data_IF_925645317540
#
_entry.id   IF_925645317540
#
_cell.length_a   1.000
_cell.length_b   1.000
_cell.length_c   1.000
_cell.angle_alpha   90.00
_cell.angle_beta   90.00
_cell.angle_gamma   90.00
#
_symmetry.space_group_name_H-M   'P 1'
#
loop_
_entity.id
_entity.type
_entity.pdbx_description
1 polymer ?
#
# COMPACT_ATOMS: atom_id res chain seq x y z
N UNK A 1 -48.97 29.00 -32.69
CA UNK A 1 -47.57 29.61 -32.97
C UNK A 1 -47.95 29.78 -34.21
N UNK A 2 -48.00 29.13 -35.66
CA UNK A 2 -47.79 29.55 -36.64
C UNK A 2 -49.08 29.89 -37.21
N UNK A 3 -50.04 29.55 -36.65
CA UNK A 3 -51.60 30.51 -36.97
C UNK A 3 -51.99 31.83 -36.61
N UNK A 4 -51.24 32.02 -35.22
CA UNK A 4 -51.54 33.46 -34.66
C UNK A 4 -50.13 34.19 -35.35
N UNK A 5 -49.25 33.61 -35.97
CA UNK A 5 -48.30 34.37 -36.86
C UNK A 5 -48.90 34.37 -38.39
N UNK A 6 -49.70 33.87 -38.80
CA UNK A 6 -50.21 34.22 -40.41
C UNK A 6 -51.38 35.15 -40.09
N UNK A 7 -52.33 35.22 -38.60
CA UNK A 7 -52.96 35.92 -38.49
C UNK A 7 -52.72 37.34 -38.37
N UNK A 8 -51.22 37.35 -37.51
CA UNK A 8 -51.05 38.81 -37.73
C UNK A 8 -50.41 39.68 -38.37
N UNK A 9 -49.89 38.51 -39.53
CA UNK A 9 -49.11 39.32 -40.82
C UNK A 9 -50.03 39.49 -41.87
N UNK A 10 -51.56 39.07 -41.55
CA UNK A 10 -53.29 38.74 -42.14
C UNK A 10 -53.33 40.09 -41.75
N UNK A 11 -53.45 40.56 -40.47
CA UNK A 11 -54.02 41.66 -40.14
C UNK A 11 -52.75 43.24 -40.79
N UNK A 12 -52.23 43.01 -40.90
CA UNK A 12 -51.03 43.59 -40.90
C UNK A 12 -50.92 43.89 -42.22
N UNK A 13 -51.25 43.31 -43.43
CA UNK A 13 -51.43 43.42 -44.88
C UNK A 13 -52.71 43.96 -44.64
N UNK A 14 -53.90 43.73 -44.30
CA UNK A 14 -55.37 44.34 -44.38
C UNK A 14 -55.12 45.97 -43.62
N UNK A 15 -54.55 46.26 -42.81
CA UNK A 15 -53.83 47.57 -41.97
C UNK A 15 -53.38 48.43 -43.09
N UNK A 16 -52.33 47.83 -44.15
CA UNK A 16 -51.54 47.97 -45.43
C UNK A 16 -52.72 48.72 -46.50
N UNK A 17 -53.76 47.69 -46.52
CA UNK A 17 -54.60 47.98 -47.81
C UNK A 17 -55.51 49.35 -47.22
N UNK A 18 -55.95 49.56 -46.09
CA UNK A 18 -56.54 49.81 -45.68
C UNK A 18 -55.80 51.84 -45.96
N UNK A 19 -54.81 51.81 -45.66
CA UNK A 19 -53.81 52.75 -45.42
C UNK A 19 -53.77 52.87 -46.76
N UNK A 20 -53.41 52.22 -47.97
CA UNK A 20 -53.22 52.79 -49.31
C UNK A 20 -54.64 52.85 -50.01
N UNK A 21 -55.87 52.48 -49.87
CA UNK A 21 -57.16 52.88 -50.37
C UNK A 21 -57.69 54.33 -49.70
N UNK A 22 -56.93 54.57 -48.52
CA UNK A 22 -57.12 56.01 -48.30
C UNK A 22 -56.29 57.01 -48.94
N UNK A 23 -55.36 56.56 -49.18
CA UNK A 23 -54.53 57.63 -49.68
C UNK A 23 -54.57 57.61 -51.67
N UNK A 24 -54.90 56.69 -51.79
CA UNK A 24 -55.69 56.72 -53.73
C UNK A 24 -56.70 57.24 -53.36
N UNK A 25 -58.19 57.12 -52.52
CA UNK A 25 -58.82 58.26 -52.41
C UNK A 25 -58.61 59.29 -52.42
N UNK A 26 -57.51 60.20 -51.99
CA UNK A 26 -56.76 61.54 -51.52
C UNK A 26 -57.80 61.60 -49.86
N UNK A 27 -58.02 60.68 -49.20
CA UNK A 27 -58.62 61.06 -47.97
C UNK A 27 -57.97 60.67 -46.78
N UNK A 28 -56.71 60.66 -46.50
CA UNK A 28 -55.32 60.01 -45.62
C UNK A 28 -56.35 60.82 -44.22
N UNK A 29 -56.79 59.62 -43.50
CA UNK A 29 -57.02 58.94 -42.24
C UNK A 29 -55.64 59.04 -41.74
N UNK A 30 -55.10 59.54 -40.29
CA UNK A 30 -54.52 59.29 -39.38
C UNK A 30 -54.59 58.20 -38.68
N UNK A 31 -55.86 57.27 -38.37
CA UNK A 31 -56.18 56.23 -37.45
C UNK A 31 -55.77 54.80 -38.26
N UNK A 32 -55.45 54.91 -39.57
CA UNK A 32 -54.57 54.14 -40.70
C UNK A 32 -53.43 53.31 -40.04
N UNK A 33 -52.63 54.82 -40.59
CA UNK A 33 -51.01 54.86 -39.66
C UNK A 33 -50.80 53.96 -38.19
N UNK A 34 -52.06 54.40 -37.43
CA UNK A 34 -51.84 53.99 -36.29
C UNK A 34 -52.32 52.25 -35.72
N UNK A 35 -53.08 52.07 -36.68
CA UNK A 35 -53.32 50.66 -36.77
C UNK A 35 -52.65 49.83 -37.87
N UNK A 36 -51.82 50.23 -38.47
CA UNK A 36 -50.57 49.85 -38.92
C UNK A 36 -49.43 49.82 -38.35
N UNK A 37 -48.93 50.71 -37.29
CA UNK A 37 -48.11 50.58 -36.44
C UNK A 37 -48.49 49.37 -35.32
N UNK A 38 -49.73 49.41 -34.84
CA UNK A 38 -50.15 48.70 -33.96
C UNK A 38 -49.85 46.71 -34.08
N UNK A 39 -50.21 46.87 -35.37
CA UNK A 39 -50.20 45.17 -35.94
C UNK A 39 -48.93 44.96 -36.33
N UNK A 40 -47.74 46.30 -36.59
CA UNK A 40 -46.57 46.06 -37.03
C UNK A 40 -45.47 45.58 -35.40
N UNK A 41 -46.48 46.50 -34.62
CA UNK A 41 -45.89 45.85 -33.24
C UNK A 41 -46.31 44.17 -32.08
N UNK A 42 -47.42 43.91 -32.99
CA UNK A 42 -47.73 42.37 -32.97
C UNK A 42 -47.12 41.28 -33.60
N UNK A 43 -46.82 41.78 -34.68
CA UNK A 43 -45.63 40.95 -35.41
C UNK A 43 -44.46 40.91 -34.64
N UNK A 44 -44.26 41.54 -34.09
CA UNK A 44 -42.69 42.10 -33.98
C UNK A 44 -42.76 41.08 -32.64
N UNK A 45 -43.99 41.38 -31.78
CA UNK A 45 -43.80 40.53 -30.17
C UNK A 45 -44.24 38.79 -30.69
N UNK A 46 -44.89 38.52 -31.93
CA UNK A 46 -44.85 37.42 -32.19
C UNK A 46 -43.50 36.30 -32.25
N UNK A 47 -42.72 37.06 -33.24
CA UNK A 47 -41.30 36.83 -33.33
C UNK A 47 -40.76 36.85 -32.62
N UNK A 48 -40.81 37.69 -31.45
CA UNK A 48 -39.77 37.43 -30.29
C UNK A 48 -40.57 35.99 -29.45
N UNK A 49 -41.48 35.80 -29.64
CA UNK A 49 -42.26 34.81 -28.81
C UNK A 49 -41.65 33.21 -29.69
N UNK A 50 -41.60 33.63 -30.69
CA UNK A 50 -41.28 32.33 -31.69
C UNK A 50 -39.84 32.17 -31.81
N UNK A 51 -38.98 33.14 -31.53
CA UNK A 51 -37.48 33.15 -31.16
C UNK A 51 -37.19 32.70 -30.07
N UNK A 52 -38.20 32.77 -29.22
CA UNK A 52 -38.16 32.35 -27.40
C UNK A 52 -38.16 30.86 -27.60
N UNK A 53 -39.28 30.27 -28.37
CA UNK A 53 -39.45 28.63 -28.27
C UNK A 53 -38.67 28.40 -28.94
N UNK A 54 -37.86 28.75 -29.95
CA UNK A 54 -36.99 27.81 -31.29
C UNK A 54 -35.65 27.99 -29.97
N UNK A 55 -35.24 28.79 -29.06
CA UNK A 55 -34.12 28.48 -27.82
C UNK A 55 -34.57 27.43 -26.89
N UNK A 56 -35.61 27.53 -26.53
CA UNK A 56 -36.32 26.68 -25.45
C UNK A 56 -36.49 25.41 -25.92
N UNK A 57 -36.69 24.80 -27.57
CA UNK A 57 -36.59 24.11 -27.97
C UNK A 57 -35.34 23.27 -28.04
N UNK A 58 -34.17 23.86 -28.42
CA UNK A 58 -33.00 23.39 -28.81
C UNK A 58 -32.19 23.09 -27.19
N UNK A 59 -32.84 23.64 -26.40
CA UNK A 59 -32.39 23.74 -24.85
C UNK A 59 -33.19 22.16 -24.29
N UNK A 60 -34.39 21.92 -24.86
CA UNK A 60 -35.07 21.00 -24.16
C UNK A 60 -34.60 19.68 -25.16
N UNK A 61 -34.10 19.53 -26.67
CA UNK A 61 -33.44 18.99 -27.20
C UNK A 61 -32.10 18.47 -26.52
N UNK A 62 -31.32 19.48 -26.14
CA UNK A 62 -29.91 19.03 -25.53
C UNK A 62 -29.81 18.60 -24.45
N UNK A 63 -30.96 18.63 -23.45
CA UNK A 63 -31.34 18.47 -22.19
C UNK A 63 -32.16 16.50 -22.13
N UNK A 64 -32.52 16.33 -23.82
CA UNK A 64 -32.98 14.68 -23.72
C UNK A 64 -31.71 14.10 -24.10
N UNK A 65 -30.57 14.80 -25.16
CA UNK A 65 -29.64 14.11 -25.35
C UNK A 65 -28.67 13.68 -24.61
N UNK A 66 -28.58 14.94 -23.38
CA UNK A 66 -28.02 14.72 -22.03
C UNK A 66 -28.45 13.39 -20.77
N UNK A 67 -29.38 13.56 -20.73
CA UNK A 67 -30.39 12.40 -20.04
C UNK A 67 -30.46 11.35 -21.10
N UNK A 68 -30.64 11.16 -22.28
CA UNK A 68 -30.02 9.77 -23.39
C UNK A 68 -28.55 8.83 -22.54
N UNK A 69 -27.62 10.37 -22.84
CA UNK A 69 -26.72 10.05 -22.42
C UNK A 69 -25.91 9.75 -21.05
N UNK A 70 -26.67 9.87 -19.93
CA UNK A 70 -26.59 9.40 -18.57
C UNK A 70 -27.12 8.15 -18.63
N UNK A 71 -28.22 7.98 -19.18
CA UNK A 71 -28.74 6.51 -19.26
C UNK A 71 -28.50 5.18 -19.57
N UNK A 72 -27.22 5.82 -20.59
CA UNK A 72 -26.22 4.88 -21.58
C UNK A 72 -25.21 4.31 -20.64
N UNK A 73 -24.89 5.55 -19.73
CA UNK A 73 -23.60 5.33 -18.60
C UNK A 73 -24.11 4.25 -17.80
N UNK A 74 -25.45 4.98 -16.86
CA UNK A 74 -26.41 3.78 -16.33
C UNK A 74 -25.83 2.69 -16.68
N UNK A 75 -26.60 2.29 -17.54
CA UNK A 75 -26.59 0.98 -18.26
C UNK A 75 -25.55 -0.01 -18.60
N UNK A 76 -24.40 0.98 -18.54
CA UNK A 76 -22.70 0.59 -19.13
C UNK A 76 -22.01 -0.07 -17.56
N UNK A 77 -22.34 0.88 -16.36
CA UNK A 77 -21.71 0.97 -15.18
C UNK A 77 -22.45 -0.35 -14.33
N UNK A 78 -24.03 -0.55 -14.66
CA UNK A 78 -24.74 -1.48 -14.46
C UNK A 78 -24.51 -2.96 -14.63
N UNK A 79 -24.23 -2.91 -16.10
CA UNK A 79 -23.76 -4.11 -17.00
C UNK A 79 -22.49 -4.48 -16.50
N UNK A 80 -21.33 -3.84 -16.54
CA UNK A 80 -20.03 -3.77 -15.53
C UNK A 80 -19.60 -4.29 -14.42
N UNK A 81 -20.69 -3.68 -13.72
CA UNK A 81 -21.08 -4.27 -11.92
C UNK A 81 -21.42 -5.66 -12.00
N UNK A 82 -22.34 -6.04 -12.79
CA UNK A 82 -23.10 -7.47 -13.42
C UNK A 82 -22.17 -8.65 -13.97
N UNK A 83 -21.41 -8.16 -14.40
CA UNK A 83 -20.11 -8.90 -14.89
C UNK A 83 -18.65 -8.82 -14.21
N UNK A 84 -18.45 -7.72 -13.61
CA UNK A 84 -17.45 -7.95 -11.99
C UNK A 84 -17.87 -8.98 -11.21
N UNK A 85 -18.97 -9.19 -10.95
CA UNK A 85 -19.67 -9.94 -10.07
C UNK A 85 -19.65 -11.51 -10.43
N UNK A 86 -20.12 -11.89 -11.78
CA UNK A 86 -20.35 -13.11 -12.66
C UNK A 86 -18.23 -13.40 -12.28
N UNK A 87 -17.64 -12.68 -12.59
CA UNK A 87 -16.31 -12.51 -12.58
C UNK A 87 -15.56 -13.06 -11.04
N UNK A 88 -15.94 -12.16 -10.12
CA UNK A 88 -15.64 -12.69 -8.67
C UNK A 88 -16.07 -13.89 -8.37
N UNK A 89 -17.81 -14.28 -8.85
CA UNK A 89 -18.23 -15.86 -8.65
C UNK A 89 -17.48 -16.52 -9.32
N UNK A 90 -16.63 -16.46 -10.33
CA UNK A 90 -16.08 -17.65 -11.28
C UNK A 90 -14.67 -17.94 -10.81
N UNK A 91 -14.13 -16.96 -9.75
CA UNK A 91 -12.66 -17.00 -9.50
C UNK A 91 -13.28 -18.03 -8.05
N UNK A 92 -12.29 -19.33 -8.50
CA UNK A 92 -12.08 -20.56 -7.79
C UNK A 92 -11.92 -20.00 -6.31
N UNK A 93 -12.36 -20.34 -5.42
CA UNK A 93 -11.68 -19.87 -3.72
C UNK A 93 -10.65 -20.50 -4.38
N UNK A 94 -9.36 -19.88 -3.41
CA UNK A 94 -8.32 -20.30 -3.24
C UNK A 94 -8.28 -21.71 -3.00
N UNK A 95 -7.42 -22.51 -3.78
CA UNK A 95 -7.44 -24.27 -3.14
C UNK A 95 -6.91 -24.22 -1.89
N UNK A 96 -7.81 -24.02 -0.59
CA UNK A 96 -7.67 -24.22 0.68
C UNK A 96 -6.97 -25.66 0.84
N UNK A 97 -6.22 -25.67 1.22
CA UNK A 97 -5.33 -26.88 0.82
C UNK A 97 -5.52 -27.76 1.48
N UNK A 98 -5.98 -28.77 0.63
CA UNK A 98 -6.93 -30.04 0.77
C UNK A 98 -5.72 -30.81 1.64
N UNK A 99 -6.24 -31.74 2.72
CA UNK A 99 -5.69 -32.55 3.50
C UNK A 99 -4.67 -33.41 3.03
N UNK A 100 -4.42 -32.89 1.54
CA UNK A 100 -3.72 -34.07 0.09
C UNK A 100 -2.80 -33.13 -0.61
N UNK A 101 -2.70 -31.60 0.32
CA UNK A 101 -0.96 -31.18 -0.13
C UNK A 101 -0.22 -30.86 1.00
N UNK A 102 0.10 -32.23 1.57
CA UNK A 102 0.98 -33.19 2.38
C UNK A 102 2.01 -32.45 2.08
N UNK A 103 2.75 -31.86 0.89
CA UNK A 103 3.58 -30.82 0.40
C UNK A 103 4.30 -29.88 1.02
N UNK A 104 3.33 -29.11 1.81
CA UNK A 104 3.49 -27.98 3.21
C UNK A 104 2.80 -28.33 3.93
N UNK A 105 2.83 -29.35 4.76
CA UNK A 105 2.66 -29.77 6.18
C UNK A 105 4.46 -29.23 7.38
N UNK A 106 3.80 -28.25 7.19
CA UNK A 106 4.38 -27.51 8.01
C UNK A 106 4.94 -27.75 9.86
N UNK A 107 5.82 -28.32 9.72
CA UNK A 107 6.53 -28.93 11.18
C UNK A 107 6.16 -27.90 12.29
N UNK A 108 5.21 -28.08 13.48
CA UNK A 108 5.49 -26.72 14.55
C UNK A 108 6.55 -26.75 15.02
N UNK A 109 7.59 -27.72 14.94
CA UNK A 109 9.08 -27.33 15.83
C UNK A 109 10.04 -26.65 14.95
N UNK A 110 9.72 -27.03 13.69
CA UNK A 110 10.46 -26.43 12.35
C UNK A 110 10.21 -24.51 12.68
N UNK A 111 8.50 -24.59 12.52
CA UNK A 111 8.13 -23.22 12.88
C UNK A 111 8.50 -22.33 13.93
N UNK A 112 8.39 -23.32 14.97
CA UNK A 112 8.99 -22.19 16.51
C UNK A 112 10.65 -22.65 16.33
N UNK A 113 11.74 -23.30 16.00
CA UNK A 113 12.64 -22.95 15.65
C UNK A 113 12.92 -21.65 14.71
N UNK A 114 12.59 -21.66 13.65
CA UNK A 114 12.48 -20.55 12.74
C UNK A 114 11.67 -19.36 12.93
N UNK A 115 11.13 -19.34 14.51
CA UNK A 115 10.22 -18.17 14.47
C UNK A 115 11.52 -18.01 16.17
N UNK A 116 11.94 -18.65 16.54
CA UNK A 116 13.08 -18.50 17.44
C UNK A 116 14.30 -17.17 17.05
N UNK A 117 14.29 -18.21 15.41
CA UNK A 117 15.35 -17.31 15.17
C UNK A 117 15.37 -16.35 14.68
N UNK A 118 13.93 -15.86 14.10
CA UNK A 118 13.59 -14.23 13.35
C UNK A 118 13.46 -13.43 14.70
N UNK A 119 12.81 -13.91 16.01
CA UNK A 119 12.07 -13.53 17.19
C UNK A 119 13.14 -12.22 17.06
N UNK A 120 14.73 -11.90 17.39
CA UNK A 120 15.24 -11.15 17.61
C UNK A 120 15.84 -10.06 16.75
N UNK A 121 15.29 -10.25 15.46
CA UNK A 121 15.65 -9.65 14.18
C UNK A 121 14.66 -8.96 13.70
N UNK A 122 13.32 -9.79 13.75
CA UNK A 122 12.24 -9.34 13.01
C UNK A 122 11.31 -7.91 14.34
N UNK A 123 11.34 -7.39 15.37
CA UNK A 123 11.09 -6.37 15.87
C UNK A 123 12.27 -5.48 16.31
N UNK A 124 11.78 -3.97 16.68
CA UNK A 124 12.32 -2.82 16.71
C UNK A 124 12.77 -2.98 18.55
N UNK A 125 14.03 -2.90 18.80
CA UNK A 125 14.16 -2.71 20.22
C UNK A 125 13.37 -1.95 21.10
N UNK A 126 12.39 -1.27 20.45
CA UNK A 126 11.45 -0.36 21.38
C UNK A 126 10.11 -1.04 21.32
N UNK A 127 9.96 -1.77 21.04
CA UNK A 127 8.63 -2.89 21.23
C UNK A 127 8.54 -3.61 22.17
N UNK A 128 9.50 -4.45 23.32
CA UNK A 128 9.79 -5.25 23.93
C UNK A 128 9.22 -3.94 25.18
N UNK A 129 7.98 -4.39 25.58
CA UNK A 129 7.74 -4.18 27.05
C UNK A 129 8.41 -4.94 28.04
N UNK A 130 9.17 -4.74 28.69
CA UNK A 130 10.01 -5.95 29.73
C UNK A 130 8.49 -6.74 30.64
N UNK A 131 9.11 -7.92 30.11
CA UNK A 131 8.29 -8.95 30.92
C UNK A 131 8.09 -8.62 32.59
N UNK A 132 7.10 -8.36 33.48
CA UNK A 132 7.36 -7.66 34.93
C UNK A 132 8.02 -8.99 35.28
N UNK A 133 9.07 -9.11 36.02
CA UNK A 133 9.14 -10.27 36.86
C UNK A 133 8.16 -10.39 38.06
N UNK A 134 7.19 -12.01 37.39
CA UNK A 134 6.32 -12.29 38.41
C UNK A 134 7.03 -12.41 39.54
N UNK A 135 6.52 -11.64 40.83
CA UNK A 135 6.36 -11.65 41.86
C UNK A 135 5.46 -12.94 41.99
N UNK A 136 5.50 -14.36 42.05
CA UNK A 136 4.24 -14.83 42.88
C UNK A 136 3.74 -14.47 44.17
N UNK A 137 2.50 -14.11 44.26
CA UNK A 137 1.84 -13.45 44.95
C UNK A 137 1.79 -14.84 46.10
N UNK A 138 2.41 -14.44 47.41
CA UNK A 138 1.87 -14.97 48.45
C UNK A 138 0.40 -14.94 48.85
N UNK A 139 -0.27 -15.80 48.19
CA UNK A 139 -1.75 -16.00 48.67
C UNK A 139 -2.59 -15.50 50.08
N UNK A 140 -2.94 -14.18 50.12
CA UNK A 140 -3.69 -14.15 51.74
C UNK A 140 -5.05 -13.77 50.66
N UNK A 141 -5.93 -15.15 51.41
CA UNK A 141 -7.22 -14.65 51.27
C UNK A 141 -7.80 -13.96 51.81
N UNK A 142 -8.98 -13.06 51.34
CA UNK A 142 -9.93 -13.25 51.62
C UNK A 142 -11.39 -12.27 50.76
N UNK A 143 -12.30 -12.04 50.59
CA UNK A 143 -13.34 -11.06 50.96
C UNK A 143 -13.79 -10.52 49.59
N UNK A 144 -14.86 -10.67 48.76
CA UNK A 144 -16.10 -10.02 48.77
C UNK A 144 -16.23 -9.67 47.49
N UNK A 145 -17.05 -9.26 46.44
CA UNK A 145 -17.55 -9.08 44.98
C UNK A 145 -18.27 -8.27 44.85
N UNK A 146 -18.03 -7.29 43.45
CA UNK A 146 -19.29 -6.74 43.35
C UNK A 146 -19.14 -7.04 41.72
N UNK A 147 -19.69 -7.19 40.61
CA UNK A 147 -19.77 -7.48 39.12
C UNK A 147 -21.13 -6.16 38.60
N UNK A 148 -20.69 -4.90 38.41
CA UNK A 148 -20.99 -4.53 37.65
C UNK A 148 -21.09 -3.24 36.11
N UNK A 149 -21.53 -4.38 35.54
CA UNK A 149 -22.16 -3.97 33.61
C UNK A 149 -22.08 -2.33 33.67
N UNK A 150 -22.05 -2.28 32.48
CA UNK A 150 -22.96 -1.54 31.33
C UNK A 150 -22.18 0.09 30.31
N UNK A 151 -22.34 -0.19 29.21
CA UNK A 151 -22.00 0.61 28.53
C UNK A 151 -23.00 2.05 27.97
N UNK A 152 -22.58 3.22 27.40
CA UNK A 152 -22.89 4.37 27.11
C UNK A 152 -22.66 5.05 26.46
N UNK A 153 -22.44 5.57 24.72
CA UNK A 153 -22.42 6.37 23.67
C UNK A 153 -22.91 7.42 24.32
N UNK A 154 -21.93 8.50 24.18
CA UNK A 154 -22.43 9.89 24.17
C UNK A 154 -21.39 10.65 23.23
N UNK A 155 -21.41 11.81 22.24
CA UNK A 155 -20.94 12.24 21.23
C UNK A 155 -20.46 14.04 22.17
N UNK A 156 -19.34 14.57 21.97
CA UNK A 156 -19.00 15.47 22.70
C UNK A 156 -19.51 16.44 22.14
N UNK A 157 -20.18 18.27 22.50
CA UNK A 157 -21.14 19.06 22.19
C UNK A 157 -19.30 20.33 21.40
N UNK A 158 -20.09 21.43 20.28
CA UNK A 158 -19.03 22.49 19.88
C UNK A 158 -19.50 23.73 20.34
N UNK A 159 -17.90 24.13 20.51
CA UNK A 159 -18.02 26.05 20.74
C UNK A 159 -16.33 26.68 21.37
N UNK A 160 -16.05 27.76 20.93
CA UNK A 160 -16.19 28.39 19.72
C UNK A 160 -14.63 29.02 19.63
N UNK A 161 -14.51 29.86 18.41
CA UNK A 161 -13.68 30.29 17.71
C UNK A 161 -12.59 31.74 18.80
N UNK A 162 -11.77 32.08 18.67
CA UNK A 162 -11.50 33.32 18.63
C UNK A 162 -10.24 33.90 19.55
N UNK A 163 -9.31 33.37 19.34
CA UNK A 163 -8.29 35.12 19.71
C UNK A 163 -6.28 34.55 19.14
N UNK A 164 -5.68 35.59 18.53
CA UNK A 164 -5.12 35.54 18.02
C UNK A 164 -3.61 36.68 19.00
N UNK A 165 -2.80 35.57 19.10
CA UNK A 165 -1.65 36.43 19.73
C UNK A 165 -0.06 35.20 19.95
N UNK A 166 0.36 36.25 18.80
CA UNK A 166 1.69 36.12 18.73
C UNK A 166 3.13 34.83 19.31
N UNK A 167 4.23 34.68 17.99
CA UNK A 167 4.85 33.55 18.10
C UNK A 167 5.89 33.95 18.36
N UNK A 168 6.40 32.92 19.86
CA UNK A 168 7.85 33.18 20.06
C UNK A 168 8.40 31.30 20.17
N UNK A 169 9.06 30.57 19.05
CA UNK A 169 9.19 29.27 19.39
C UNK A 169 10.55 29.50 19.86
N UNK A 170 10.36 28.72 21.35
CA UNK A 170 10.96 28.07 22.10
C UNK A 170 10.93 26.37 21.55
N UNK A 171 12.04 25.84 21.33
CA UNK A 171 11.92 24.29 21.18
C UNK A 171 11.89 23.83 22.73
N UNK A 172 10.40 23.62 23.03
CA UNK A 172 10.03 23.39 23.86
C UNK A 172 9.89 21.59 24.54
N UNK A 173 10.13 20.81 23.27
CA UNK A 173 10.31 19.48 22.69
C UNK A 173 11.16 18.90 24.06
N UNK A 174 12.24 19.11 24.48
CA UNK A 174 13.34 18.20 24.99
C UNK A 174 12.85 18.06 26.58
N UNK A 175 12.20 19.31 27.05
CA UNK A 175 12.01 19.74 28.25
C UNK A 175 10.82 18.96 29.10
N UNK A 176 10.21 18.55 28.32
CA UNK A 176 8.60 17.65 28.73
C UNK A 176 8.41 16.40 28.92
N UNK A 177 10.40 15.89 28.44
CA UNK A 177 10.05 14.90 27.89
C UNK A 177 10.50 13.89 29.84
N UNK A 178 9.82 12.98 30.23
CA UNK A 178 9.99 12.12 31.70
C UNK A 178 11.66 11.73 31.51
N UNK A 179 12.64 11.94 32.47
CA UNK A 179 14.00 11.32 33.27
C UNK A 179 13.79 9.56 32.12
N UNK A 180 12.66 9.06 32.67
CA UNK A 180 12.91 7.83 32.01
C UNK A 180 12.52 8.01 30.13
N UNK A 181 12.00 8.81 29.60
CA UNK A 181 11.80 8.72 27.91
C UNK A 181 13.50 9.45 27.43
N UNK A 182 13.84 10.21 28.48
CA UNK A 182 15.15 10.53 28.39
C UNK A 182 16.52 9.45 27.98
N UNK A 183 16.31 8.62 29.22
CA UNK A 183 16.77 7.30 29.01
C UNK A 183 16.64 6.65 27.49
N UNK A 184 15.76 6.35 27.22
CA UNK A 184 14.94 5.98 25.81
C UNK A 184 15.72 6.37 24.22
N UNK A 185 15.72 7.78 24.92
CA UNK A 185 16.60 9.03 23.26
C UNK A 185 18.31 8.59 24.04
N UNK A 186 18.19 8.39 25.18
CA UNK A 186 20.38 8.51 25.01
C UNK A 186 20.85 7.03 24.88
N UNK A 187 20.00 5.96 25.07
CA UNK A 187 20.61 5.16 25.52
C UNK A 187 21.09 4.05 23.98
N UNK A 188 20.77 4.50 22.81
CA UNK A 188 20.95 3.82 21.81
C UNK A 188 20.90 4.36 20.35
N UNK A 189 22.09 5.02 20.86
CA UNK A 189 22.45 6.20 19.35
C UNK A 189 23.33 5.41 18.83
N UNK A 190 23.71 3.91 18.41
CA UNK A 190 25.00 3.66 17.56
C UNK A 190 24.20 2.32 16.57
N UNK A 191 23.48 1.81 16.81
CA UNK A 191 22.58 0.80 15.71
C UNK A 191 21.27 0.75 16.14
N UNK A 192 20.81 1.42 15.19
CA UNK A 192 19.30 1.89 14.13
C UNK A 192 18.56 0.59 14.09
N UNK A 193 17.24 0.18 14.65
CA UNK A 193 17.04 -1.31 14.04
C UNK A 193 16.97 -1.39 12.67
N UNK A 194 17.94 -1.81 11.92
CA UNK A 194 17.52 -1.98 10.16
C UNK A 194 16.77 -3.42 10.22
N UNK A 195 16.04 -3.43 9.08
CA UNK A 195 15.14 -5.21 9.07
C UNK A 195 16.00 -5.55 8.14
N UNK A 196 16.73 -5.38 6.90
CA UNK A 196 17.92 -6.26 6.91
C UNK A 196 19.20 -5.52 7.25
N UNK A 197 19.71 -6.96 6.55
CA UNK A 197 21.40 -6.73 6.80
C UNK A 197 22.19 -5.89 7.05
N UNK A 198 23.14 -4.95 7.66
CA UNK A 198 23.80 -4.69 7.85
C UNK A 198 24.50 -4.15 6.94
N UNK A 199 25.24 -3.06 6.62
CA UNK A 199 26.22 -2.94 5.20
C UNK A 199 27.65 -3.50 6.23
N UNK A 200 28.03 -3.38 7.30
CA UNK A 200 29.16 -3.51 8.11
C UNK A 200 29.04 -5.87 7.61
N UNK A 201 27.88 -5.94 7.98
CA UNK A 201 27.54 -7.56 8.09
C UNK A 201 27.53 -7.75 6.65
N UNK A 202 27.44 -7.00 5.09
CA UNK A 202 27.78 -6.86 4.14
C UNK A 202 29.00 -7.63 3.65
N UNK A 203 30.02 -6.26 4.14
CA UNK A 203 31.40 -5.90 4.13
C UNK A 203 32.54 -7.08 4.30
N UNK A 204 31.67 -7.18 5.55
CA UNK A 204 32.63 -9.03 6.84
C UNK A 204 31.73 -10.14 5.95
N UNK A 205 31.22 -10.30 5.06
CA UNK A 205 30.50 -11.42 4.34
C UNK A 205 31.95 -11.98 3.20
N UNK A 206 31.79 -13.65 3.33
CA UNK A 206 32.35 -14.28 3.16
C UNK A 206 32.30 -14.45 1.14
N UNK A 207 31.43 -13.72 0.69
CA UNK A 207 31.12 -13.12 -0.87
C UNK A 207 32.18 -11.64 -1.15
N UNK A 208 31.70 -10.92 -0.19
CA UNK A 208 32.29 -9.46 0.07
C UNK A 208 34.10 -9.60 -0.30
N UNK A 209 34.51 -10.72 0.75
CA UNK A 209 36.15 -10.97 1.00
C UNK A 209 36.94 -11.71 -0.37
N UNK A 210 35.86 -12.07 -1.51
CA UNK A 210 36.08 -13.31 -2.55
C UNK A 210 36.21 -12.10 -3.40
N UNK A 211 35.31 -11.32 -3.43
CA UNK A 211 35.80 -9.86 -4.91
C UNK A 211 36.62 -9.11 -3.89
N UNK A 212 37.01 -8.72 -3.19
CA UNK A 212 38.30 -8.04 -2.60
C UNK A 212 40.07 -8.80 -2.98
N UNK A 213 39.71 -10.10 -2.91
CA UNK A 213 40.84 -10.77 -3.40
C UNK A 213 40.88 -10.86 -5.27
N UNK A 214 39.67 -10.88 -6.04
CA UNK A 214 39.95 -10.71 -7.19
C UNK A 214 40.03 -9.49 -7.83
N UNK A 215 39.91 -7.96 -7.39
CA UNK A 215 39.82 -7.25 -7.70
C UNK A 215 41.35 -6.70 -7.21
N UNK A 216 42.25 -7.05 -6.13
CA UNK A 216 43.34 -7.04 -5.48
C UNK A 216 44.47 -7.46 -5.72
N UNK A 217 44.66 -8.08 -7.08
CA UNK A 217 45.73 -9.03 -7.80
C UNK A 217 46.36 -8.13 -9.11
N UNK A 218 47.00 -7.05 -8.83
CA UNK A 218 48.21 -7.02 -9.43
C UNK A 218 49.31 -7.16 -8.41
N UNK A 219 50.20 -7.84 -8.30
CA UNK A 219 51.17 -8.85 -7.48
C UNK A 219 51.78 -7.93 -5.66
N UNK A 220 51.30 -8.94 -5.05
CA UNK A 220 52.07 -9.21 -3.83
C UNK A 220 52.55 -10.82 -3.28
N UNK A 221 54.07 -11.12 -3.69
CA UNK A 221 54.53 -12.01 -3.60
C UNK A 221 54.54 -12.54 -2.33
N UNK A 222 54.42 -14.28 -1.87
CA UNK A 222 55.15 -14.81 -0.81
C UNK A 222 53.89 -14.52 0.38
N UNK A 223 52.59 -14.28 0.29
CA UNK A 223 51.82 -14.76 1.45
C UNK A 223 52.23 -16.10 2.23
N UNK A 224 52.54 -16.29 3.02
CA UNK A 224 53.22 -17.33 3.88
C UNK A 224 51.96 -17.84 4.29
N UNK A 225 51.57 -18.93 3.99
CA UNK A 225 50.30 -19.74 5.02
C UNK A 225 50.70 -19.92 6.33
N UNK A 226 50.40 -18.96 7.23
CA UNK A 226 50.44 -19.60 8.99
C UNK A 226 49.62 -20.52 9.09
N UNK A 227 49.94 -22.06 8.48
CA UNK A 227 50.06 -22.99 8.69
C UNK A 227 50.04 -23.28 10.02
N UNK A 228 49.76 -22.63 10.99
CA UNK A 228 50.26 -22.82 12.51
C UNK A 228 48.73 -23.23 13.27
N UNK A 229 48.50 -24.66 13.02
CA UNK A 229 47.31 -25.32 13.65
C UNK A 229 47.28 -26.53 13.13
N UNK A 230 47.89 -27.06 12.36
CA UNK A 230 47.81 -28.47 11.63
C UNK A 230 48.70 -29.47 11.64
N UNK A 231 49.54 -28.83 10.97
CA UNK A 231 50.94 -29.77 10.64
C UNK A 231 51.55 -30.73 11.75
N UNK A 232 51.15 -30.22 13.17
CA UNK A 232 51.67 -31.16 13.92
C UNK A 232 50.82 -32.69 14.48
N UNK A 233 49.94 -32.28 14.14
CA UNK A 233 48.92 -33.31 14.15
C UNK A 233 49.16 -34.77 13.25
N UNK A 234 49.35 -34.60 11.80
CA UNK A 234 49.59 -35.01 11.14
C UNK A 234 51.16 -35.83 10.73
N UNK A 235 51.98 -34.99 11.65
CA UNK A 235 53.23 -35.24 11.47
C UNK A 235 53.42 -36.50 12.81
N UNK A 236 52.92 -36.63 14.04
CA UNK A 236 52.50 -37.17 15.22
C UNK A 236 51.74 -38.49 14.29
N UNK A 237 51.05 -38.32 13.78
CA UNK A 237 50.25 -39.71 12.86
C UNK A 237 51.07 -40.26 12.24
N UNK A 238 51.83 -39.77 11.53
CA UNK A 238 52.64 -40.91 10.67
C UNK A 238 53.96 -40.81 11.19
N UNK A 239 54.50 -40.69 12.04
CA UNK A 239 55.45 -41.11 13.51
C UNK A 239 54.97 -42.09 13.85
N UNK A 240 53.69 -42.26 14.85
CA UNK A 240 52.91 -43.27 15.37
C UNK A 240 52.27 -44.38 14.28
N UNK A 241 52.05 -44.14 13.15
CA UNK A 241 52.08 -45.34 11.97
C UNK A 241 53.45 -46.12 11.48
N UNK A 242 54.65 -45.23 11.67
CA UNK A 242 55.44 -46.15 11.33
C UNK A 242 56.63 -46.62 12.45
N UNK A 243 56.35 -46.18 13.59
CA UNK A 243 56.83 -46.75 14.56
C UNK A 243 55.76 -48.07 14.99
N UNK A 244 54.67 -48.26 14.68
CA UNK A 244 54.15 -49.62 14.81
C UNK A 244 54.52 -50.37 13.49
N UNK A 245 54.76 -49.71 12.51
CA UNK A 245 55.44 -50.87 11.78
C UNK A 245 56.58 -51.26 11.97
N UNK A 246 57.10 -50.60 12.71
CA UNK A 246 58.52 -51.27 13.08
C UNK A 246 58.87 -52.07 13.66
N UNK A 247 57.71 -51.72 14.80
CA UNK A 247 56.78 -52.69 16.02
C UNK A 247 56.74 -54.27 15.05
N UNK A 248 55.63 -54.10 14.67
CA UNK A 248 55.55 -55.38 13.90
C UNK A 248 56.27 -56.15 12.89
N UNK A 249 57.21 -55.44 12.48
CA UNK A 249 58.59 -56.23 11.62
C UNK A 249 59.27 -57.01 12.62
N UNK A 250 59.80 -56.09 14.10
CA UNK A 250 60.59 -56.99 14.94
C UNK A 250 59.74 -58.17 15.36
N UNK A 251 58.18 -58.32 15.67
CA UNK A 251 57.72 -59.29 16.18
C UNK A 251 57.86 -60.40 15.23
N UNK A 252 57.42 -59.80 14.24
CA UNK A 252 57.48 -60.64 12.73
C UNK A 252 58.87 -61.40 12.82
N UNK A 253 60.15 -60.87 12.82
CA UNK A 253 61.44 -61.40 12.70
C UNK A 253 61.48 -62.17 13.91
N UNK A 254 60.67 -61.69 14.92
CA UNK A 254 61.46 -62.82 16.28
C UNK A 254 59.91 -63.75 16.12
N UNK A 255 59.20 -64.16 15.11
CA UNK A 255 58.61 -65.18 15.11
C UNK A 255 58.97 -66.04 14.47
N UNK A 256 59.75 -65.08 13.23
CA UNK A 256 60.75 -65.99 12.37
C UNK A 256 61.46 -66.99 12.99
N UNK A 257 62.41 -66.27 14.03
CA UNK A 257 63.62 -66.83 14.53
C UNK A 257 62.97 -68.24 16.01
N UNK A 258 62.03 -68.13 15.98
CA UNK A 258 60.99 -68.79 17.06
C UNK A 258 60.53 -69.64 15.69
N UNK A 259 60.05 -70.04 14.71
CA UNK A 259 59.84 -71.55 14.26
C UNK A 259 61.14 -71.68 13.40
N UNK A 260 62.33 -71.22 13.27
CA UNK A 260 63.23 -72.30 12.29
C UNK A 260 64.17 -73.26 14.15
N UNK A 261 63.64 -74.18 14.27
CA UNK A 261 64.35 -75.54 14.98
C UNK A 261 64.94 -76.10 14.43
N UNK A 262 66.02 -76.75 14.25
CA UNK A 262 66.84 -77.17 13.40
C UNK A 262 66.91 -78.89 13.52
N UNK A 263 65.90 -79.26 14.26
CA UNK A 263 66.00 -80.78 14.24
C UNK A 263 64.56 -81.60 13.76
N UNK A 264 64.47 -80.93 12.52
CA UNK A 264 63.02 -81.26 11.72
C UNK A 264 63.85 -81.87 10.41
N UNK A 265 65.19 -82.24 10.15
CA UNK A 265 65.60 -82.83 8.73
C UNK A 265 66.20 -84.54 8.62
#
# INVERSE_FOLDING_TARGET
MNAQLQSSYHTLEQALQRLTDSIATYNPNPVYADELVAANDAVDRDLELLAAHQSNYTRIQSLRAQSASLDSTLRSTITQLAQARKDILAIPPASSPGPTDQANELNVDTLLRYAALIAPTTVPPTLRKPIPSIEFPRVKLEGDGSVERVGGLSTPPPQPEGEQGDVKEAIVGIERIGELERGWLAGNGDVGFVPWVSDEAIRGGALAKLEGIGEGSGEVSGMEVDQQGDGGAEEEVRAEHEEQDRRRRRERARAEVRVFNPDDL
#
